data_IF_043669078560
#
_entry.id   IF_043669078560
#
_cell.length_a   1.000
_cell.length_b   1.000
_cell.length_c   1.000
_cell.angle_alpha   90.00
_cell.angle_beta   90.00
_cell.angle_gamma   90.00
#
_symmetry.space_group_name_H-M   'P 1'
#
loop_
_entity.id
_entity.type
_entity.pdbx_description
1 polymer ?
#
# COMPACT_ATOMS: atom_id res chain seq x y z
N UNK A 1 24.73 38.42 5.48
CA UNK A 1 24.51 36.73 5.73
C UNK A 1 23.66 36.28 6.22
N UNK A 2 23.31 35.03 5.72
CA UNK A 2 21.93 34.34 5.99
C UNK A 2 21.88 33.95 7.34
N UNK A 3 20.07 33.87 7.52
CA UNK A 3 19.67 33.39 8.90
C UNK A 3 19.34 32.31 8.53
N UNK A 4 19.92 31.17 9.36
CA UNK A 4 19.59 29.70 9.73
C UNK A 4 18.03 29.56 9.85
N UNK A 5 17.42 29.23 9.54
CA UNK A 5 16.25 28.79 10.65
C UNK A 5 15.58 27.68 10.21
N UNK A 6 15.49 26.63 11.86
CA UNK A 6 14.93 25.43 11.79
C UNK A 6 13.41 25.40 11.88
N UNK A 7 12.79 24.83 11.68
CA UNK A 7 11.05 24.43 11.64
C UNK A 7 11.00 23.51 12.30
N UNK A 8 10.57 22.62 13.73
CA UNK A 8 10.61 21.54 14.32
C UNK A 8 8.86 21.00 14.73
N UNK A 9 8.80 20.21 14.57
CA UNK A 9 7.71 19.39 15.16
C UNK A 9 7.74 18.44 16.16
N UNK A 10 7.58 18.44 17.60
CA UNK A 10 7.80 17.11 17.82
C UNK A 10 6.63 16.57 18.57
N UNK A 11 6.52 15.33 18.71
CA UNK A 11 5.20 14.38 19.16
C UNK A 11 5.31 12.91 18.69
N UNK A 12 4.25 12.36 18.64
CA UNK A 12 4.10 11.01 17.90
C UNK A 12 2.67 11.19 17.07
N UNK A 13 2.88 10.82 15.78
CA UNK A 13 1.95 10.84 14.59
C UNK A 13 2.64 10.28 13.66
N UNK A 14 1.64 10.68 12.21
CA UNK A 14 2.05 10.46 11.02
C UNK A 14 2.80 11.55 10.54
N UNK A 15 4.36 11.68 10.46
CA UNK A 15 5.18 12.92 9.99
C UNK A 15 5.12 12.89 8.84
N UNK A 16 4.60 11.42 7.91
CA UNK A 16 5.36 11.45 6.64
C UNK A 16 4.18 12.29 5.78
N UNK A 17 3.16 11.96 6.54
CA UNK A 17 1.80 12.85 5.63
C UNK A 17 1.87 14.18 5.84
N UNK A 18 2.98 15.14 6.86
CA UNK A 18 3.07 16.38 6.82
C UNK A 18 3.71 17.11 5.68
N UNK A 19 3.05 18.17 5.22
CA UNK A 19 3.11 18.64 3.72
C UNK A 19 4.22 19.69 4.62
N UNK A 20 5.28 19.83 3.63
CA UNK A 20 6.50 21.30 3.98
C UNK A 20 5.46 22.68 3.82
N UNK A 21 6.35 23.25 4.80
CA UNK A 21 6.25 24.68 5.06
C UNK A 21 6.82 25.28 3.75
N UNK A 22 6.03 26.83 3.00
CA UNK A 22 6.51 27.62 2.39
C UNK A 22 6.60 29.06 2.77
N UNK A 23 7.80 29.19 2.73
CA UNK A 23 7.81 30.72 3.59
C UNK A 23 8.37 31.18 2.11
N UNK A 24 7.04 33.01 2.47
CA UNK A 24 7.91 33.79 1.53
C UNK A 24 7.49 35.21 2.83
N UNK A 25 9.25 36.05 2.05
CA UNK A 25 9.50 37.21 3.33
C UNK A 25 9.49 37.99 2.27
N UNK A 26 8.94 39.69 2.47
CA UNK A 26 9.23 40.13 1.38
C UNK A 26 10.96 40.81 1.58
N UNK A 27 11.43 41.55 0.35
CA UNK A 27 12.91 41.71 0.51
C UNK A 27 13.92 40.36 0.89
N UNK A 28 13.45 39.55 1.07
CA UNK A 28 14.43 38.46 1.31
C UNK A 28 14.06 37.21 0.30
N UNK A 29 15.66 36.71 -0.19
CA UNK A 29 15.65 35.85 -1.05
C UNK A 29 15.18 34.34 0.29
N UNK A 30 14.75 32.83 0.16
CA UNK A 30 14.60 31.59 0.68
C UNK A 30 14.94 30.99 -0.15
N UNK A 31 15.75 29.99 0.37
CA UNK A 31 16.37 28.86 0.20
C UNK A 31 15.84 27.54 1.27
N UNK A 32 15.31 27.06 0.84
CA UNK A 32 14.65 25.75 1.52
C UNK A 32 15.03 24.09 1.46
N UNK A 33 15.30 23.19 1.93
CA UNK A 33 15.95 21.74 2.29
C UNK A 33 14.22 21.09 2.00
N UNK A 34 14.22 19.88 1.46
CA UNK A 34 13.46 19.09 1.71
C UNK A 34 12.95 18.86 3.37
N UNK A 35 11.91 18.16 3.77
CA UNK A 35 11.75 17.91 4.85
C UNK A 35 12.31 16.69 5.29
N UNK A 36 12.75 16.57 6.66
CA UNK A 36 13.25 15.26 7.53
C UNK A 36 12.48 14.79 8.35
N UNK A 37 12.32 13.66 8.82
CA UNK A 37 11.44 13.03 9.64
C UNK A 37 12.12 12.02 10.22
N UNK A 38 12.07 11.37 11.43
CA UNK A 38 12.14 10.86 12.29
C UNK A 38 11.07 10.19 13.14
N UNK A 39 11.46 8.57 14.52
CA UNK A 39 9.97 8.15 15.00
C UNK A 39 9.28 9.41 15.67
N UNK A 40 9.77 10.88 16.39
CA UNK A 40 9.73 11.64 17.41
C UNK A 40 9.54 13.11 16.65
N UNK A 41 9.63 12.91 15.62
CA UNK A 41 10.49 14.61 15.28
C UNK A 41 10.33 14.80 13.83
N UNK A 42 9.84 16.30 12.92
CA UNK A 42 9.47 16.28 11.88
C UNK A 42 10.39 17.96 12.10
N UNK A 43 11.26 18.04 10.81
CA UNK A 43 12.23 19.22 10.55
C UNK A 43 12.08 19.59 8.86
N UNK A 44 12.29 20.89 8.67
CA UNK A 44 12.51 21.44 7.65
C UNK A 44 13.68 22.57 8.00
N UNK A 45 14.82 22.92 6.97
CA UNK A 45 15.58 23.80 7.04
C UNK A 45 15.25 24.52 6.07
N UNK A 46 15.55 26.42 6.37
CA UNK A 46 15.80 27.36 5.72
C UNK A 46 16.99 28.28 5.83
N UNK A 47 17.45 29.01 4.65
CA UNK A 47 18.59 29.84 4.57
C UNK A 47 17.71 31.08 3.99
N UNK A 48 17.59 31.91 4.97
CA UNK A 48 16.73 33.44 4.67
C UNK A 48 18.64 34.19 4.33
N UNK A 49 17.79 35.14 3.05
CA UNK A 49 19.23 36.07 2.89
C UNK A 49 18.14 37.00 2.43
N UNK A 50 18.01 38.51 3.22
CA UNK A 50 17.88 39.44 3.45
C UNK A 50 18.78 40.50 3.37
N UNK A 51 18.37 41.77 2.44
CA UNK A 51 19.03 42.93 2.39
C UNK A 51 19.03 44.12 3.85
N UNK A 52 17.95 43.70 4.36
CA UNK A 52 16.87 44.64 4.95
C UNK A 52 16.69 44.39 6.13
N UNK A 53 15.93 45.09 7.61
CA UNK A 53 15.24 44.59 8.25
C UNK A 53 13.57 43.31 7.89
N UNK A 54 13.43 42.03 8.32
CA UNK A 54 12.68 41.54 7.98
C UNK A 54 11.94 40.44 9.05
N UNK A 55 10.79 40.16 9.12
CA UNK A 55 9.92 39.67 9.84
C UNK A 55 9.76 38.26 9.46
N UNK A 56 10.35 37.13 10.29
CA UNK A 56 9.67 35.62 9.59
C UNK A 56 8.38 35.73 10.43
N UNK A 57 7.26 35.35 9.56
CA UNK A 57 5.82 35.21 9.96
C UNK A 57 5.86 33.99 10.78
N UNK A 58 4.36 34.26 11.47
CA UNK A 58 4.09 32.86 12.39
C UNK A 58 3.98 31.39 11.52
N UNK A 59 4.17 30.51 12.10
CA UNK A 59 3.93 29.13 11.23
C UNK A 59 2.81 28.38 12.26
N UNK A 60 1.71 28.23 11.07
CA UNK A 60 0.50 27.55 12.22
C UNK A 60 0.57 25.97 11.12
N UNK A 61 0.68 24.97 12.74
CA UNK A 61 0.13 23.95 11.86
C UNK A 61 -1.22 22.95 12.88
N UNK A 62 -1.75 22.49 11.79
CA UNK A 62 -3.07 21.70 12.06
C UNK A 62 -3.23 20.51 11.95
N UNK A 63 -3.60 19.94 12.97
CA UNK A 63 -3.79 18.55 13.54
C UNK A 63 -4.94 18.04 13.73
N UNK A 64 -4.90 16.69 13.66
CA UNK A 64 -6.27 15.93 14.34
C UNK A 64 -5.05 15.61 15.80
N UNK A 65 -6.01 15.80 16.61
CA UNK A 65 -5.53 15.07 18.11
C UNK A 65 -6.78 13.90 18.29
N UNK A 66 -5.88 12.54 18.67
CA UNK A 66 -6.41 11.30 18.78
C UNK A 66 -7.04 10.89 19.95
N UNK A 67 -6.70 12.20 21.11
CA UNK A 67 -7.56 12.03 22.54
C UNK A 67 -8.42 12.43 22.36
N UNK A 68 -8.13 14.13 22.10
CA UNK A 68 -9.54 14.60 22.13
C UNK A 68 -10.89 14.54 20.94
N UNK A 69 -10.17 13.41 19.87
CA UNK A 69 -11.16 13.39 18.74
C UNK A 69 -11.27 14.79 18.00
N UNK A 70 -10.67 15.79 18.06
CA UNK A 70 -10.92 17.13 17.27
C UNK A 70 -9.48 17.35 16.72
N UNK A 71 -9.88 18.54 15.59
CA UNK A 71 -9.06 18.94 15.05
C UNK A 71 -7.72 20.41 15.86
N UNK A 72 -6.91 20.14 15.76
CA UNK A 72 -6.12 21.61 17.17
C UNK A 72 -5.12 21.84 15.89
N UNK A 73 -4.87 23.28 16.28
CA UNK A 73 -3.75 24.38 15.66
C UNK A 73 -2.88 24.64 16.53
N UNK A 74 -2.04 24.68 16.28
CA UNK A 74 -0.75 24.98 16.85
C UNK A 74 0.31 26.52 16.18
N UNK A 75 0.85 27.24 17.16
CA UNK A 75 1.26 28.43 16.24
C UNK A 75 2.54 28.65 16.70
N UNK A 76 3.63 29.41 15.87
CA UNK A 76 5.02 29.83 16.56
C UNK A 76 4.58 31.41 16.46
N UNK A 77 5.46 32.17 17.48
CA UNK A 77 5.73 33.35 17.63
C UNK A 77 6.41 34.38 16.04
N UNK A 78 6.29 35.59 15.70
CA UNK A 78 6.48 36.09 14.57
C UNK A 78 7.84 36.31 15.40
N UNK A 79 8.74 36.10 14.13
CA UNK A 79 10.47 36.82 14.81
C UNK A 79 10.97 38.18 13.77
N UNK A 80 11.17 39.06 15.19
CA UNK A 80 11.75 40.53 13.60
C UNK A 80 13.31 39.93 13.65
N UNK A 81 13.82 40.10 12.96
CA UNK A 81 15.43 40.14 12.58
C UNK A 81 15.58 41.46 11.89
N UNK A 82 16.73 41.86 12.72
CA UNK A 82 16.85 43.58 12.48
C UNK A 82 18.83 43.09 11.56
N UNK A 83 18.91 43.94 10.66
CA UNK A 83 20.03 43.70 10.42
C UNK A 83 20.96 45.28 10.35
N UNK A 84 21.91 44.77 11.12
CA UNK A 84 23.05 45.86 11.23
C UNK A 84 23.94 46.32 10.55
N UNK A 85 23.57 46.79 8.92
CA UNK A 85 24.02 47.19 8.01
C UNK A 85 24.67 48.96 8.45
N UNK A 86 25.80 48.65 8.10
CA UNK A 86 26.98 49.86 8.30
C UNK A 86 26.26 50.88 6.75
N UNK A 87 25.45 52.08 7.59
CA UNK A 87 25.15 53.05 6.18
C UNK A 87 25.71 53.15 5.29
N UNK A 88 25.69 52.56 3.97
CA UNK A 88 26.06 52.07 2.80
C UNK A 88 25.27 51.92 1.49
N UNK A 89 24.63 53.01 1.16
CA UNK A 89 24.41 53.66 -0.50
C UNK A 89 22.93 52.51 -0.95
N UNK A 90 22.03 52.97 -0.54
CA UNK A 90 20.76 52.33 -1.03
C UNK A 90 21.16 52.64 -2.77
N UNK A 91 20.93 51.57 -3.46
CA UNK A 91 20.97 51.64 -4.86
C UNK A 91 19.04 51.20 -5.02
N UNK A 92 18.58 52.40 -5.73
CA UNK A 92 17.36 52.01 -5.80
C UNK A 92 17.24 50.72 -7.01
N UNK A 93 16.50 49.45 -6.50
CA UNK A 93 16.04 48.66 -7.47
C UNK A 93 14.69 49.26 -7.83
N UNK A 94 15.31 49.18 -9.59
CA UNK A 94 13.86 49.86 -10.43
C UNK A 94 13.19 48.23 -10.29
N UNK A 95 12.14 49.25 -10.19
CA UNK A 95 10.91 48.55 -10.77
C UNK A 95 10.89 47.79 -12.63
N UNK A 96 11.05 46.35 -12.33
CA UNK A 96 10.80 46.08 -13.73
C UNK A 96 9.45 45.52 -13.83
N UNK A 97 8.69 46.69 -14.57
CA UNK A 97 7.54 46.77 -15.48
C UNK A 97 7.16 45.21 -15.75
N UNK A 98 6.09 44.41 -15.79
CA UNK A 98 5.43 42.71 -16.30
C UNK A 98 5.88 43.19 -17.93
N UNK A 99 6.76 42.34 -18.41
CA UNK A 99 6.26 41.73 -19.82
C UNK A 99 5.83 40.34 -19.69
N UNK A 100 5.07 40.11 -20.59
CA UNK A 100 4.43 38.52 -20.26
C UNK A 100 5.57 38.05 -20.89
N UNK A 101 6.91 37.15 -21.01
CA UNK A 101 7.17 36.52 -21.36
C UNK A 101 6.56 35.43 -21.43
N UNK A 102 6.64 35.09 -23.06
CA UNK A 102 5.85 33.50 -22.88
C UNK A 102 6.92 32.82 -22.64
N UNK A 103 7.10 32.47 -21.72
CA UNK A 103 7.74 31.19 -20.69
C UNK A 103 6.60 30.23 -21.33
N UNK A 104 7.18 29.56 -22.47
CA UNK A 104 6.94 28.17 -23.28
C UNK A 104 6.88 27.69 -22.03
N UNK A 105 5.76 27.18 -21.16
CA UNK A 105 5.22 25.88 -20.21
C UNK A 105 5.51 24.51 -21.28
N UNK A 106 6.88 24.21 -21.62
CA UNK A 106 7.46 23.05 -21.61
C UNK A 106 7.77 22.90 -20.49
N UNK A 107 6.63 21.72 -19.47
CA UNK A 107 7.23 21.12 -18.25
C UNK A 107 8.46 20.63 -18.57
N UNK A 108 8.98 20.30 -17.59
CA UNK A 108 10.68 19.97 -17.72
C UNK A 108 10.09 18.23 -18.48
N UNK A 109 10.27 18.18 -19.28
CA UNK A 109 9.60 16.65 -19.92
C UNK A 109 10.30 15.49 -18.95
N UNK A 110 9.65 15.73 -18.06
CA UNK A 110 9.61 13.95 -16.72
C UNK A 110 9.56 13.27 -17.20
N UNK A 111 9.79 12.58 -18.12
CA UNK A 111 9.90 11.20 -19.06
C UNK A 111 9.72 10.62 -18.14
N UNK A 112 10.22 10.67 -16.63
CA UNK A 112 9.74 9.77 -15.60
C UNK A 112 8.33 9.50 -15.19
N UNK A 113 7.86 10.03 -15.62
CA UNK A 113 6.05 10.05 -15.22
C UNK A 113 5.80 8.98 -16.49
N UNK A 114 5.95 9.00 -17.80
CA UNK A 114 6.09 8.08 -18.39
C UNK A 114 6.78 6.65 -18.24
N UNK A 115 7.86 6.55 -17.52
CA UNK A 115 8.78 5.68 -17.56
C UNK A 115 8.10 5.07 -15.85
N UNK A 116 6.98 5.54 -15.46
CA UNK A 116 6.55 5.30 -14.33
C UNK A 116 5.16 4.40 -14.47
N UNK A 117 4.44 5.18 -15.68
CA UNK A 117 3.17 4.75 -16.43
C UNK A 117 3.18 3.23 -17.09
N UNK A 118 4.83 3.32 -17.97
CA UNK A 118 5.27 2.08 -18.37
C UNK A 118 5.43 0.86 -17.50
N UNK A 119 5.55 1.18 -16.34
CA UNK A 119 6.19 0.33 -14.87
C UNK A 119 5.10 -0.50 -14.56
N UNK A 120 3.85 0.67 -14.17
CA UNK A 120 2.62 0.24 -13.76
C UNK A 120 1.95 -0.83 -15.16
N UNK A 121 1.86 -0.60 -16.08
CA UNK A 121 1.46 -1.49 -17.42
C UNK A 121 2.36 -2.81 -17.50
N UNK A 122 3.35 -2.99 -17.23
CA UNK A 122 4.25 -3.81 -17.19
C UNK A 122 3.81 -4.71 -15.90
N UNK A 123 3.86 -4.02 -14.49
CA UNK A 123 3.31 -4.83 -13.72
C UNK A 123 1.64 -5.62 -13.51
N UNK A 124 1.33 -4.59 -14.18
CA UNK A 124 -0.51 -4.91 -14.19
C UNK A 124 -0.41 -6.93 -15.45
N UNK A 125 0.34 -6.36 -16.42
CA UNK A 125 0.06 -7.23 -17.28
C UNK A 125 0.51 -8.43 -16.61
N UNK A 126 1.90 -8.53 -15.80
CA UNK A 126 2.40 -9.98 -15.22
C UNK A 126 1.23 -10.32 -14.46
N UNK A 127 0.87 -9.14 -13.62
CA UNK A 127 -0.12 -9.93 -12.47
C UNK A 127 -1.36 -10.44 -13.10
N UNK A 128 -1.71 -9.74 -14.23
CA UNK A 128 -2.80 -10.40 -15.19
C UNK A 128 -2.03 -11.74 -15.55
N UNK A 129 -1.46 -11.88 -16.30
CA UNK A 129 -0.86 -13.32 -16.76
C UNK A 129 -0.89 -14.04 -15.38
N UNK A 130 0.09 -13.76 -14.52
CA UNK A 130 -0.05 -14.79 -13.57
C UNK A 130 -1.40 -15.52 -12.84
N UNK A 131 -2.63 -13.98 -12.52
CA UNK A 131 -3.79 -14.38 -12.28
C UNK A 131 -4.29 -15.66 -13.69
N UNK A 132 -4.22 -15.56 -14.16
CA UNK A 132 -5.07 -16.33 -15.63
C UNK A 132 -4.34 -17.34 -15.96
N UNK A 133 -3.10 -17.54 -15.53
CA UNK A 133 -2.28 -19.15 -15.48
C UNK A 133 -2.47 -19.80 -14.41
N UNK A 134 -2.93 -18.99 -13.39
CA UNK A 134 -3.26 -19.78 -11.55
C UNK A 134 -4.40 -20.15 -12.12
N UNK A 135 -5.38 -20.01 -12.30
CA UNK A 135 -6.82 -19.80 -13.10
C UNK A 135 -6.89 -20.99 -13.74
N UNK A 136 -6.51 -21.24 -15.09
CA UNK A 136 -6.36 -22.34 -15.73
C UNK A 136 -6.29 -23.72 -15.23
N UNK A 137 -6.18 -23.27 -13.89
CA UNK A 137 -5.84 -25.15 -13.17
C UNK A 137 -7.67 -25.08 -13.03
N UNK A 138 -8.55 -25.83 -13.63
CA UNK A 138 -9.98 -25.84 -13.69
C UNK A 138 -9.82 -27.34 -12.53
N UNK A 139 -9.68 -26.79 -11.76
CA UNK A 139 -9.90 -28.59 -10.77
C UNK A 139 -10.98 -29.39 -11.66
N UNK A 140 -10.58 -30.71 -12.76
CA UNK A 140 -11.25 -32.08 -13.02
C UNK A 140 -12.55 -32.31 -12.22
N UNK A 141 -13.34 -32.08 -12.31
CA UNK A 141 -14.27 -33.06 -11.04
C UNK A 141 -13.69 -34.25 -10.53
N UNK A 142 -13.70 -34.79 -10.83
CA UNK A 142 -12.23 -36.14 -10.51
C UNK A 142 -11.76 -36.32 -9.58
N UNK A 143 -10.74 -34.58 -9.89
CA UNK A 143 -10.02 -34.92 -8.62
C UNK A 143 -10.73 -34.25 -7.17
N UNK A 144 -11.78 -33.36 -7.40
CA UNK A 144 -12.58 -33.03 -6.22
C UNK A 144 -12.53 -34.26 -5.20
N UNK A 145 -13.50 -35.31 -5.94
CA UNK A 145 -13.92 -36.64 -5.96
C UNK A 145 -12.75 -37.61 -5.12
N UNK A 146 -11.89 -37.60 -5.90
CA UNK A 146 -10.55 -38.19 -5.24
C UNK A 146 -10.12 -37.95 -4.41
N UNK A 147 -9.75 -36.54 -4.13
CA UNK A 147 -9.25 -35.80 -2.75
C UNK A 147 -10.06 -35.78 -1.38
N UNK A 148 -11.57 -35.76 -1.85
CA UNK A 148 -12.47 -35.85 -0.97
C UNK A 148 -12.46 -37.34 0.03
N UNK A 149 -12.33 -38.52 -1.08
CA UNK A 149 -12.67 -40.34 -0.79
C UNK A 149 -11.13 -40.40 -0.16
N UNK A 150 -9.71 -39.59 -0.07
CA UNK A 150 -8.52 -39.38 0.47
C UNK A 150 -8.56 -39.05 1.92
N UNK A 151 -9.22 -37.79 1.75
CA UNK A 151 -9.22 -36.92 2.94
C UNK A 151 -10.69 -37.56 3.97
N UNK A 152 -11.34 -38.11 3.40
CA UNK A 152 -12.40 -39.07 4.58
C UNK A 152 -11.78 -39.71 5.63
N UNK A 153 -11.79 -38.94 6.98
CA UNK A 153 -11.55 -39.56 7.90
C UNK A 153 -12.86 -40.73 8.54
N UNK A 154 -12.12 -41.93 8.34
CA UNK A 154 -13.51 -42.87 9.27
C UNK A 154 -14.00 -43.27 8.49
N UNK A 155 -15.24 -44.61 8.41
CA UNK A 155 -16.02 -45.48 7.89
C UNK A 155 -16.97 -44.94 7.96
N UNK A 156 -17.55 -43.74 8.55
CA UNK A 156 -19.45 -43.37 8.13
C UNK A 156 -18.81 -41.94 7.41
N UNK A 157 -17.84 -41.35 7.55
CA UNK A 157 -17.46 -40.39 6.37
C UNK A 157 -17.22 -40.87 5.01
N UNK A 158 -16.27 -42.00 5.01
CA UNK A 158 -16.29 -42.55 3.18
C UNK A 158 -17.33 -43.30 2.71
N UNK A 159 -18.12 -43.89 4.08
CA UNK A 159 -20.10 -44.09 3.43
C UNK A 159 -20.90 -42.96 3.12
N UNK A 160 -21.23 -42.15 3.99
CA UNK A 160 -21.95 -40.97 3.28
C UNK A 160 -21.47 -40.42 2.25
N UNK A 161 -19.93 -40.18 1.81
CA UNK A 161 -19.31 -39.74 0.06
C UNK A 161 -19.95 -40.69 -0.28
N UNK A 162 -19.67 -41.99 -1.00
CA UNK A 162 -20.16 -42.78 -1.52
C UNK A 162 -21.31 -43.46 -1.82
N UNK A 163 -22.35 -43.19 -0.96
CA UNK A 163 -23.97 -43.15 -1.15
C UNK A 163 -24.52 -43.05 -2.29
N UNK A 164 -24.09 -41.27 -2.77
CA UNK A 164 -24.90 -40.65 -3.63
C UNK A 164 -24.45 -41.19 -4.99
N UNK A 165 -23.11 -41.87 -5.20
CA UNK A 165 -23.05 -42.30 -6.54
C UNK A 165 -24.00 -43.34 -7.28
N UNK A 166 -24.52 -43.93 -6.58
CA UNK A 166 -25.36 -45.34 -6.83
C UNK A 166 -24.88 -45.89 -7.74
N UNK A 167 -23.19 -46.56 -7.56
CA UNK A 167 -22.50 -47.06 -8.38
C UNK A 167 -22.87 -48.71 -8.17
N UNK A 168 -23.02 -49.72 -8.95
CA UNK A 168 -23.17 -51.21 -8.79
C UNK A 168 -21.57 -51.65 -8.63
N UNK A 169 -20.57 -50.92 -8.65
CA UNK A 169 -19.17 -51.23 -8.35
C UNK A 169 -18.70 -51.15 -6.77
N UNK A 170 -19.59 -50.42 -6.28
CA UNK A 170 -19.42 -49.84 -5.28
C UNK A 170 -20.15 -50.26 -3.89
N UNK A 171 -20.91 -51.26 -4.28
CA UNK A 171 -22.04 -51.96 -3.40
C UNK A 171 -21.57 -53.03 -2.45
N UNK A 172 -20.53 -53.77 -3.31
CA UNK A 172 -19.71 -54.52 -2.10
C UNK A 172 -19.34 -54.07 -0.78
N UNK A 173 -18.81 -52.99 -1.27
CA UNK A 173 -17.60 -51.86 0.12
C UNK A 173 -18.43 -50.97 0.81
N UNK A 174 -19.82 -50.86 0.54
CA UNK A 174 -21.27 -49.53 0.99
C UNK A 174 -21.41 -50.71 1.92
N UNK A 175 -21.66 -52.17 1.36
CA UNK A 175 -22.05 -53.11 2.56
C UNK A 175 -20.95 -53.19 3.78
N UNK A 176 -19.56 -53.43 3.63
CA UNK A 176 -18.46 -53.67 4.53
C UNK A 176 -18.19 -52.77 4.89
N UNK A 177 -18.57 -51.56 4.54
CA UNK A 177 -18.63 -50.20 5.65
C UNK A 177 -19.82 -50.28 6.56
N UNK A 178 -21.12 -50.26 6.04
CA UNK A 178 -22.32 -50.36 6.69
C UNK A 178 -22.06 -51.85 8.01
N UNK A 179 -21.60 -52.72 7.89
CA UNK A 179 -20.92 -53.42 8.38
C UNK A 179 -20.09 -53.23 9.94
N UNK A 180 -19.04 -52.55 9.46
CA UNK A 180 -18.39 -51.74 10.09
C UNK A 180 -19.09 -50.61 10.75
N UNK A 181 -19.61 -49.94 10.33
CA UNK A 181 -20.19 -48.99 11.16
C UNK A 181 -21.60 -49.17 12.27
N UNK A 182 -22.19 -50.59 11.86
CA UNK A 182 -23.26 -50.38 12.64
C UNK A 182 -23.55 -52.17 13.26
N UNK A 183 -22.80 -53.11 12.37
CA UNK A 183 -22.95 -54.40 13.28
C UNK A 183 -20.65 -54.95 13.76
N UNK A 184 -20.24 -53.74 14.21
CA UNK A 184 -19.51 -53.79 14.56
C UNK A 184 -18.16 -54.62 14.04
N UNK A 185 -17.78 -54.74 12.53
CA UNK A 185 -16.97 -55.71 12.09
C UNK A 185 -15.84 -55.09 11.72
N UNK A 186 -14.89 -55.07 11.15
CA UNK A 186 -13.78 -54.88 11.36
C UNK A 186 -12.87 -54.84 9.92
N UNK A 187 -14.32 -54.68 8.86
CA UNK A 187 -13.32 -55.08 7.49
C UNK A 187 -12.27 -54.10 7.22
N UNK A 188 -11.34 -54.32 6.06
CA UNK A 188 -10.19 -53.29 6.01
C UNK A 188 -10.49 -52.57 4.57
N UNK A 189 -10.74 -51.40 4.86
CA UNK A 189 -11.23 -50.92 3.28
C UNK A 189 -9.90 -50.16 2.85
N UNK A 190 -9.93 -50.47 1.40
CA UNK A 190 -8.42 -49.60 0.95
C UNK A 190 -9.50 -48.37 0.06
N UNK A 191 -8.88 -47.54 0.33
CA UNK A 191 -9.47 -46.07 -0.24
C UNK A 191 -8.79 -46.40 -2.13
N UNK A 192 -7.45 -46.86 -2.25
CA UNK A 192 -7.07 -46.79 -4.06
C UNK A 192 -8.00 -47.90 -4.80
N UNK A 193 -8.94 -48.91 -3.84
CA UNK A 193 -9.49 -50.12 -4.61
C UNK A 193 -11.11 -48.89 -5.17
N UNK A 194 -11.68 -48.17 -4.63
CA UNK A 194 -12.41 -47.59 -4.06
C UNK A 194 -12.16 -46.34 -5.59
N UNK A 195 -10.91 -45.42 -5.61
CA UNK A 195 -11.00 -44.57 -6.61
C UNK A 195 -10.80 -45.33 -8.11
N UNK A 196 -9.96 -46.44 -8.10
CA UNK A 196 -9.62 -47.13 -8.92
C UNK A 196 -11.29 -47.69 -10.06
N UNK A 197 -12.31 -48.06 -9.45
CA UNK A 197 -13.68 -48.09 -9.17
C UNK A 197 -14.62 -47.09 -10.19
N UNK A 198 -14.18 -45.94 -9.43
CA UNK A 198 -14.99 -44.61 -9.59
C UNK A 198 -14.20 -44.06 -10.80
N UNK A 199 -12.79 -44.27 -11.40
CA UNK A 199 -11.86 -44.01 -12.36
C UNK A 199 -12.26 -44.90 -13.69
N UNK A 200 -12.63 -46.03 -13.51
CA UNK A 200 -13.38 -47.09 -14.38
C UNK A 200 -14.50 -47.22 -15.04
N UNK A 201 -15.40 -46.42 -13.91
CA UNK A 201 -16.91 -46.51 -14.65
C UNK A 201 -16.69 -44.74 -15.08
N UNK A 202 -16.30 -43.80 -14.50
CA UNK A 202 -16.20 -42.86 -15.63
C UNK A 202 -15.62 -42.91 -17.12
N UNK A 203 -14.51 -43.50 -17.51
CA UNK A 203 -13.87 -44.08 -18.83
C UNK A 203 -14.99 -45.11 -19.59
N UNK A 204 -15.73 -45.52 -18.78
CA UNK A 204 -16.47 -46.45 -19.84
C UNK A 204 -17.80 -45.75 -19.91
N UNK A 205 -18.57 -44.73 -19.51
CA UNK A 205 -19.26 -43.86 -19.45
C UNK A 205 -18.30 -42.42 -20.11
#
# INVERSE_FOLDING_TARGET
KAVNLTVTIHGKGNFEDIQKFSLDIEGATIYSDEAEFSYNQWQQKFAIVGGQDFVIPSFKFDYFDKITQSKKSIATKPISIQIKSKKGVQKPIKKIDQKPSNINDNPPTNNLKYYYLLLGIAIGAFISILFVALKNKQPSKDKSLVNQIKLARGDKALFDLLLPLNMLSLEAILQQLEANIYKNAQHKIRKKDIINAIKFEHKIN
#
